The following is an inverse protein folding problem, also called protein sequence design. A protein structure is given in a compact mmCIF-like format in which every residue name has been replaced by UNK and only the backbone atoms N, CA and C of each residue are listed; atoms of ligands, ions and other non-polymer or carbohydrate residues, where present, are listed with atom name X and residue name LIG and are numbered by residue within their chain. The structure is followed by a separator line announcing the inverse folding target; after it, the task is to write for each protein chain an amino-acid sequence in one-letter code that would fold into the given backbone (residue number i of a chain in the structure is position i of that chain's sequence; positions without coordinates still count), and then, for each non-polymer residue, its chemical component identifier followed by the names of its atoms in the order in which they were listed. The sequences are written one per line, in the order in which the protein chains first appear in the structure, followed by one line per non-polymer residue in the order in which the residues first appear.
data_IF_745560152909
#
_entry.id   IF_745560152909
#
_cell.length_a   1.000
_cell.length_b   1.000
_cell.length_c   1.000
_cell.angle_alpha   90.00
_cell.angle_beta   90.00
_cell.angle_gamma   90.00
#
_symmetry.space_group_name_H-M   'P 1'
#
loop_
_entity.id
_entity.type
_entity.pdbx_description
1 polymer ?
#
# COMPACT_ATOMS: atom_id res chain seq x y z
N UNK A 1 -17.40 -18.70 -50.58
CA UNK A 1 -17.99 -18.83 -49.43
C UNK A 1 -17.44 -19.14 -48.16
N UNK A 2 -17.14 -18.14 -46.90
CA UNK A 2 -16.78 -18.37 -45.56
C UNK A 2 -16.24 -17.07 -44.92
N UNK A 3 -16.82 -16.37 -44.56
CA UNK A 3 -16.80 -15.14 -43.91
C UNK A 3 -16.94 -15.57 -41.95
N UNK A 4 -15.62 -15.61 -41.54
CA UNK A 4 -15.51 -16.32 -40.65
C UNK A 4 -16.14 -14.91 -39.61
N UNK A 5 -16.74 -14.75 -38.62
CA UNK A 5 -17.56 -13.97 -37.80
C UNK A 5 -16.32 -12.95 -37.08
N UNK A 6 -16.17 -11.72 -37.29
CA UNK A 6 -15.45 -10.73 -36.43
C UNK A 6 -16.03 -10.25 -34.89
N UNK A 7 -17.01 -11.26 -34.26
CA UNK A 7 -18.36 -10.60 -33.37
C UNK A 7 -17.78 -11.16 -32.33
N UNK A 8 -17.42 -11.90 -31.63
CA UNK A 8 -16.57 -12.33 -30.44
C UNK A 8 -15.88 -11.94 -29.44
N UNK A 9 -14.82 -11.57 -30.63
CA UNK A 9 -13.87 -10.98 -29.28
C UNK A 9 -13.78 -9.92 -29.00
N UNK A 10 -14.80 -8.69 -29.26
CA UNK A 10 -15.02 -7.32 -29.18
C UNK A 10 -16.38 -7.73 -27.65
N UNK A 11 -16.67 -8.67 -27.57
CA UNK A 11 -17.56 -8.86 -26.14
C UNK A 11 -16.60 -9.49 -25.21
N UNK A 12 -15.96 -9.95 -25.40
CA UNK A 12 -14.99 -10.22 -23.99
C UNK A 12 -14.15 -8.87 -23.78
N UNK A 13 -13.19 -8.00 -24.61
CA UNK A 13 -13.04 -6.79 -24.44
C UNK A 13 -13.16 -6.25 -23.87
N UNK A 14 -14.79 -5.93 -24.07
CA UNK A 14 -15.18 -4.85 -23.31
C UNK A 14 -16.07 -5.46 -21.84
N UNK A 15 -16.38 -6.67 -21.62
CA UNK A 15 -16.67 -7.07 -20.63
C UNK A 15 -15.01 -7.23 -19.36
N UNK A 16 -14.00 -7.50 -20.13
CA UNK A 16 -12.81 -7.15 -19.14
C UNK A 16 -12.62 -5.83 -18.84
N UNK A 17 -12.84 -4.97 -19.67
CA UNK A 17 -12.41 -3.54 -19.34
C UNK A 17 -13.41 -2.66 -18.49
N UNK A 18 -14.96 -3.17 -18.53
CA UNK A 18 -15.81 -3.01 -17.53
C UNK A 18 -15.39 -3.01 -16.01
N UNK A 19 -15.48 -4.65 -16.23
CA UNK A 19 -14.91 -5.38 -14.84
C UNK A 19 -13.33 -4.71 -14.26
N UNK A 20 -12.27 -4.27 -15.31
CA UNK A 20 -11.22 -3.25 -14.33
C UNK A 20 -11.82 -2.45 -14.24
N UNK A 21 -12.99 -1.31 -14.88
CA UNK A 21 -13.24 -0.19 -14.92
C UNK A 21 -13.89 0.01 -12.96
N UNK A 22 -15.11 -1.24 -12.79
CA UNK A 22 -15.57 -1.23 -11.74
C UNK A 22 -14.96 -1.43 -10.88
N UNK A 23 -13.25 -2.53 -10.67
CA UNK A 23 -12.34 -2.68 -9.80
C UNK A 23 -11.86 -1.39 -9.55
N UNK A 24 -11.43 -0.84 -10.73
CA UNK A 24 -10.28 0.59 -10.22
C UNK A 24 -11.42 2.07 -9.70
N UNK A 25 -12.41 1.76 -9.69
CA UNK A 25 -13.62 2.76 -8.69
C UNK A 25 -14.25 2.30 -7.48
N UNK A 26 -14.22 0.79 -7.46
CA UNK A 26 -13.92 -0.11 -5.76
C UNK A 26 -12.73 0.77 -5.76
N UNK A 27 -11.76 -0.03 -6.03
CA UNK A 27 -10.22 0.44 -5.58
C UNK A 27 -10.80 1.85 -5.15
N UNK A 28 -10.62 3.22 -6.11
CA UNK A 28 -10.54 4.54 -5.77
C UNK A 28 -11.05 4.56 -4.19
N UNK A 29 -12.45 4.55 -4.27
CA UNK A 29 -13.43 4.45 -2.96
C UNK A 29 -12.82 3.95 -1.81
N UNK A 30 -12.34 2.33 -1.47
CA UNK A 30 -11.37 1.78 -0.89
C UNK A 30 -10.61 2.81 -0.82
N UNK A 31 -9.62 3.28 -1.44
CA UNK A 31 -8.48 3.83 -0.97
C UNK A 31 -8.57 5.25 -0.27
N UNK A 32 -9.30 6.31 -0.43
CA UNK A 32 -10.08 7.31 0.46
C UNK A 32 -10.24 6.83 1.71
N UNK A 33 -11.10 5.77 1.80
CA UNK A 33 -11.51 5.30 2.73
C UNK A 33 -10.50 4.77 4.11
N UNK A 34 -9.49 3.90 3.15
CA UNK A 34 -8.00 3.42 3.97
C UNK A 34 -7.40 4.23 4.28
N UNK A 35 -7.15 5.61 3.96
CA UNK A 35 -6.50 6.41 3.97
C UNK A 35 -6.62 7.93 5.42
N UNK A 36 -7.61 7.19 5.98
CA UNK A 36 -7.56 7.67 7.41
C UNK A 36 -7.93 6.51 8.26
N UNK A 37 -7.26 5.13 7.70
CA UNK A 37 -6.99 3.63 8.93
C UNK A 37 -6.04 4.67 9.77
N UNK A 38 -6.78 4.71 10.91
CA UNK A 38 -6.17 4.87 12.61
C UNK A 38 -5.80 3.59 13.12
N UNK A 39 -6.14 2.36 12.72
CA UNK A 39 -6.15 1.11 13.36
C UNK A 39 -5.04 0.95 12.68
N UNK A 40 -4.39 1.14 11.55
CA UNK A 40 -2.61 1.04 11.52
C UNK A 40 -1.67 2.09 11.99
N UNK A 41 -2.54 3.01 12.73
CA UNK A 41 -1.22 3.65 13.54
C UNK A 41 -1.12 3.21 14.52
N UNK A 42 -1.77 2.31 15.82
CA UNK A 42 -2.34 1.96 16.75
C UNK A 42 -1.09 0.55 16.89
N UNK A 43 -0.01 0.42 17.58
CA UNK A 43 1.19 -0.27 17.81
C UNK A 43 1.17 -1.85 18.14
N UNK A 44 -0.47 -1.50 18.78
CA UNK A 44 -0.50 -3.00 19.25
C UNK A 44 -1.09 -3.95 18.14
N UNK A 45 -2.09 -3.18 17.22
CA UNK A 45 -2.98 -4.23 16.10
C UNK A 45 -1.53 -4.45 15.35
N UNK A 46 -0.72 -3.38 14.70
CA UNK A 46 0.10 -3.01 13.70
C UNK A 46 1.96 -2.96 14.45
N UNK A 47 2.20 -3.97 14.65
CA UNK A 47 3.75 -3.46 15.49
C UNK A 47 4.62 -3.75 14.64
N UNK A 48 5.27 -2.65 14.83
CA UNK A 48 6.64 -2.29 14.04
C UNK A 48 8.04 -3.23 14.23
N UNK A 49 7.85 -3.77 15.06
CA UNK A 49 9.12 -4.72 15.86
C UNK A 49 9.01 -5.89 14.36
N UNK A 50 9.06 -5.76 13.44
CA UNK A 50 8.95 -6.94 12.45
C UNK A 50 9.40 -6.20 10.79
N UNK A 51 10.49 -6.92 10.31
CA UNK A 51 10.89 -6.40 8.87
C UNK A 51 9.92 -6.26 8.26
N UNK A 52 8.54 -7.12 7.52
CA UNK A 52 7.50 -6.75 6.39
C UNK A 52 6.64 -7.02 7.10
N UNK A 53 5.49 -6.75 6.27
CA UNK A 53 4.10 -6.81 6.37
C UNK A 53 3.62 -8.51 6.33
N UNK A 54 4.40 -9.32 5.76
CA UNK A 54 4.48 -10.55 5.53
C UNK A 54 4.66 -11.74 6.92
N UNK A 55 5.35 -10.70 7.61
CA UNK A 55 6.10 -11.24 9.35
C UNK A 55 5.05 -11.20 10.07
N UNK A 56 4.70 -10.28 10.19
CA UNK A 56 3.08 -10.08 10.48
C UNK A 56 2.08 -11.19 11.50
N UNK A 57 2.01 -11.58 12.70
CA UNK A 57 1.19 -13.33 12.79
C UNK A 57 0.32 -12.82 12.09
N UNK A 58 -0.38 -14.40 11.61
CA UNK A 58 -2.14 -14.25 10.63
C UNK A 58 -2.98 -13.76 11.78
N UNK A 59 -2.69 -13.65 13.18
CA UNK A 59 -4.01 -13.99 13.96
C UNK A 59 -3.99 -12.15 13.84
N UNK A 60 -3.33 -11.51 13.68
CA UNK A 60 -3.07 -10.14 13.79
C UNK A 60 -3.36 -9.51 13.02
N UNK A 61 -3.42 -9.95 11.26
CA UNK A 61 -3.71 -9.07 10.07
C UNK A 61 -5.26 -9.86 10.33
N UNK A 62 -5.66 -11.02 10.55
CA UNK A 62 -7.16 -11.08 10.48
C UNK A 62 -7.82 -10.29 11.64
N UNK A 63 -7.44 -9.70 12.72
CA UNK A 63 -8.27 -8.92 13.56
C UNK A 63 -7.67 -7.38 12.85
N UNK A 64 -7.19 -7.04 12.55
CA UNK A 64 -7.01 -5.69 11.17
C UNK A 64 -8.36 -5.90 10.34
N UNK A 65 -8.54 -7.15 9.47
CA UNK A 65 -9.11 -7.45 8.67
C UNK A 65 -10.89 -7.27 9.19
N UNK A 66 -10.96 -7.72 10.77
CA UNK A 66 -12.50 -7.62 11.40
C UNK A 66 -12.81 -6.34 11.85
N UNK A 67 -11.79 -5.45 11.80
CA UNK A 67 -11.69 -3.90 12.71
C UNK A 67 -12.20 -3.18 10.91
N UNK A 68 -11.73 -3.72 10.04
CA UNK A 68 -11.75 -3.07 9.05
C UNK A 68 -13.30 -3.39 8.77
N UNK A 69 -14.21 -4.56 8.41
CA UNK A 69 -15.69 -5.26 7.99
C UNK A 69 -16.32 -4.25 9.10
N UNK A 70 -15.78 -3.67 10.54
CA UNK A 70 -16.49 -3.00 11.02
C UNK A 70 -16.64 -1.47 10.81
N UNK A 71 -15.31 -1.02 10.35
CA UNK A 71 -15.71 0.33 10.14
C UNK A 71 -16.39 0.50 8.19
N UNK A 72 -15.78 -0.68 7.38
CA UNK A 72 -16.18 -0.03 6.07
C UNK A 72 -17.13 -1.37 6.14
N UNK A 73 -18.39 -0.97 5.44
CA UNK A 73 -19.16 -2.07 4.68
C UNK A 73 -18.95 -2.56 3.20
N UNK A 74 -17.41 -3.75 3.39
CA UNK A 74 -16.88 -4.28 2.73
C UNK A 74 -17.09 -6.14 2.49
N UNK A 75 -17.23 -6.29 1.36
CA UNK A 75 -17.43 -7.49 0.43
C UNK A 75 -16.36 -8.58 0.66
N UNK A 76 -16.13 -9.84 1.28
CA UNK A 76 -15.51 -10.90 1.49
C UNK A 76 -14.42 -10.78 0.64
N UNK A 77 -14.80 -10.65 -0.70
CA UNK A 77 -14.06 -11.12 -2.08
C UNK A 77 -13.30 -9.80 -2.41
N UNK A 78 -13.32 -8.34 -1.70
CA UNK A 78 -12.60 -7.21 -2.20
C UNK A 78 -11.34 -7.36 -1.18
N UNK A 79 -11.30 -8.37 0.05
CA UNK A 79 -10.04 -8.58 1.33
C UNK A 79 -8.98 -8.65 0.97
N UNK A 80 -8.37 -9.48 -0.20
CA UNK A 80 -6.88 -9.41 -0.65
C UNK A 80 -6.75 -7.55 -0.98
N UNK A 81 -7.56 -7.10 -1.87
CA UNK A 81 -7.48 -5.31 -2.42
C UNK A 81 -7.30 -4.52 -1.03
N UNK A 82 -8.00 -4.76 -0.04
CA UNK A 82 -8.33 -4.32 0.94
C UNK A 82 -6.74 -4.40 2.02
N UNK A 83 -6.16 -5.54 1.67
CA UNK A 83 -5.14 -6.00 2.70
C UNK A 83 -3.94 -5.83 2.27
N UNK A 84 -3.46 -5.74 0.55
CA UNK A 84 -2.81 -4.83 -0.34
C UNK A 84 -2.73 -3.32 0.28
N UNK A 85 -3.91 -2.91 0.33
CA UNK A 85 -3.77 -1.64 0.59
C UNK A 85 -3.45 -1.09 1.91
N UNK A 86 -3.58 -2.48 3.00
CA UNK A 86 -2.95 -2.23 4.27
C UNK A 86 -1.75 -1.81 4.70
N UNK A 87 -0.94 -3.39 3.69
CA UNK A 87 -0.11 -3.30 3.69
C UNK A 87 0.89 -2.22 3.17
N UNK A 88 0.60 -1.31 1.97
CA UNK A 88 1.59 -0.44 1.49
C UNK A 88 1.22 0.81 2.85
N UNK A 89 -0.25 0.64 3.21
CA UNK A 89 -0.19 1.73 4.40
C UNK A 89 0.90 1.29 5.46
N UNK A 90 1.34 0.70 5.98
CA UNK A 90 2.02 -0.27 6.97
C UNK A 90 3.48 0.33 6.49
N UNK A 91 4.02 0.02 5.44
CA UNK A 91 5.32 0.06 4.45
C UNK A 91 5.07 1.78 4.67
N UNK A 92 4.39 2.93 3.85
CA UNK A 92 4.32 4.19 4.22
C UNK A 92 4.46 4.94 5.67
N UNK A 93 3.45 4.20 6.31
CA UNK A 93 3.96 4.27 7.98
C UNK A 93 5.00 3.85 8.29
N UNK A 94 5.86 3.17 8.53
CA UNK A 94 7.54 2.95 8.58
C UNK A 94 8.36 4.13 7.53
N UNK A 95 8.42 4.22 6.49
CA UNK A 95 9.10 5.01 5.64
C UNK A 95 8.66 6.62 6.50
N UNK A 96 7.63 7.14 6.63
CA UNK A 96 7.49 8.75 6.88
C UNK A 96 8.06 8.88 8.55
N UNK A 97 8.08 7.30 9.03
CA UNK A 97 8.43 7.46 10.45
C UNK A 97 9.96 7.94 10.65
N UNK A 98 10.83 6.70 9.17
CA UNK A 98 12.41 7.03 9.24
C UNK A 98 12.60 8.15 9.26
N UNK A 99 12.44 9.38 7.65
CA UNK A 99 12.64 10.38 7.29
C UNK A 99 12.28 11.19 8.01
N UNK A 100 11.16 11.16 9.37
CA UNK A 100 11.06 12.14 10.33
C UNK A 100 11.78 12.26 11.35
N UNK A 101 12.25 10.92 12.01
CA UNK A 101 12.41 10.73 13.58
C UNK A 101 14.49 10.15 13.56
N UNK A 102 14.27 9.60 12.47
CA UNK A 102 15.41 8.39 12.13
C UNK A 102 17.05 9.28 11.49
N UNK A 103 15.93 9.74 10.19
CA UNK A 103 16.88 10.01 9.04
C UNK A 103 17.29 11.74 9.45
N UNK A 104 16.65 12.43 10.40
CA UNK A 104 16.52 13.77 10.90
C UNK A 104 17.31 13.61 12.15
N UNK A 105 18.00 13.01 12.30
CA UNK A 105 19.01 12.66 13.57
C UNK A 105 18.57 13.16 15.04
N UNK A 106 17.30 12.63 15.17
CA UNK A 106 16.53 12.47 16.04
C UNK A 106 16.27 11.58 17.19
N UNK A 107 17.63 10.93 17.06
CA UNK A 107 17.60 9.61 17.94
C UNK A 107 17.97 9.34 19.13
N UNK A 108 17.63 10.00 20.02
CA UNK A 108 17.51 10.55 21.24
C UNK A 108 16.34 10.75 21.85
N UNK A 109 15.42 11.29 21.19
CA UNK A 109 14.09 10.64 21.53
C UNK A 109 13.26 9.80 21.14
N UNK A 110 12.59 8.85 21.16
CA UNK A 110 11.49 7.93 20.41
C UNK A 110 10.21 8.79 20.26
N UNK A 111 9.51 8.61 19.40
CA UNK A 111 8.04 9.50 19.08
C UNK A 111 7.23 8.48 20.46
N UNK A 112 6.79 9.67 20.66
CA UNK A 112 5.60 9.34 22.27
C UNK A 112 4.37 8.62 21.96
N UNK A 113 4.23 8.15 21.09
CA UNK A 113 2.91 7.21 19.76
C UNK A 113 3.53 5.76 20.16
N UNK A 114 5.09 5.34 20.14
CA UNK A 114 5.92 4.29 19.51
C UNK A 114 6.56 3.97 20.84
N UNK A 115 5.99 2.21 21.76
CA UNK A 115 7.11 1.94 22.47
C UNK A 115 8.48 1.72 22.10
N UNK A 116 9.07 1.95 23.22
CA UNK A 116 10.51 2.02 22.91
C UNK A 116 11.29 1.05 22.55
N UNK A 117 10.64 0.03 23.19
CA UNK A 117 11.01 -1.72 22.78
C UNK A 117 11.02 -1.74 20.99
N UNK A 118 9.85 -1.51 20.01
CA UNK A 118 9.52 -1.48 18.98
C UNK A 118 10.62 0.18 18.34
N UNK A 119 10.56 1.12 18.64
CA UNK A 119 11.78 2.11 18.37
C UNK A 119 13.20 1.25 18.28
N UNK A 120 13.77 0.80 19.51
CA UNK A 120 15.22 0.55 19.36
C UNK A 120 14.95 -1.00 18.13
N UNK A 121 14.24 -1.97 17.91
CA UNK A 121 14.26 -2.76 17.42
C UNK A 121 14.50 -2.01 15.59
N UNK A 122 13.91 -1.03 15.10
CA UNK A 122 13.51 -0.10 13.78
C UNK A 122 15.19 0.68 13.75
N UNK A 123 15.42 1.03 14.62
CA UNK A 123 16.95 1.35 14.96
C UNK A 123 17.23 0.99 14.58
N UNK A 124 17.81 -0.51 15.35
CA UNK A 124 18.79 -1.20 14.73
C UNK A 124 18.74 -2.01 13.42
N UNK A 125 17.74 -2.14 13.17
CA UNK A 125 17.01 -2.56 11.40
C UNK A 125 17.06 -1.46 10.40
N UNK A 126 16.98 -0.66 10.54
CA UNK A 126 17.59 1.06 9.57
C UNK A 126 19.28 0.86 9.61
N UNK A 127 20.00 0.65 10.99
CA UNK A 127 21.26 0.73 10.89
C UNK A 127 21.63 -0.42 10.13
N UNK A 128 21.37 -1.48 10.36
CA UNK A 128 21.66 -2.89 9.66
C UNK A 128 22.40 -2.25 7.70
N UNK A 129 23.21 -3.40 8.02
CA UNK A 129 23.97 -3.05 6.53
C UNK A 129 22.86 -4.03 5.47
N UNK A 130 22.57 -4.77 5.47
CA UNK A 130 21.19 -5.65 4.45
C UNK A 130 20.13 -4.27 4.26
N UNK A 131 19.44 -3.38 5.37
CA UNK A 131 18.65 -2.09 4.94
C UNK A 131 19.33 -1.28 4.05
N UNK A 132 20.31 -0.91 4.34
CA UNK A 132 21.56 0.23 3.89
C UNK A 132 22.04 -0.17 2.29
N UNK A 133 22.03 -0.97 2.38
CA UNK A 133 22.33 -1.55 0.63
C UNK A 133 21.11 -1.71 0.07
N UNK A 134 20.02 -2.11 0.39
CA UNK A 134 18.62 -2.40 -0.09
C UNK A 134 18.31 -0.79 -0.53
N UNK A 135 18.32 -0.06 0.41
CA UNK A 135 17.91 1.31 0.24
C UNK A 135 18.56 2.32 -0.52
N UNK A 136 19.71 1.89 -0.81
CA UNK A 136 20.85 2.89 -1.33
C UNK A 136 20.42 2.28 -3.31
N UNK A 137 20.68 1.03 -3.38
CA UNK A 137 20.00 0.49 -5.07
C UNK A 137 18.92 0.73 -4.89
N UNK A 138 17.81 1.10 -4.13
CA UNK A 138 16.68 1.77 -4.43
C UNK A 138 16.45 3.22 -4.86
N UNK A 139 16.95 4.00 -4.09
CA UNK A 139 17.66 5.14 -4.55
C UNK A 139 18.28 5.22 -6.10
N UNK A 140 18.96 4.69 -6.16
CA UNK A 140 19.69 4.74 -7.37
C UNK A 140 18.67 4.02 -8.73
N UNK A 141 17.96 2.93 -8.32
CA UNK A 141 16.94 3.03 -9.35
C UNK A 141 15.52 4.08 -9.54
N UNK A 142 15.86 4.61 -8.58
CA UNK A 142 14.71 5.98 -8.76
C UNK A 142 15.65 7.10 -9.68
N UNK A 143 16.65 7.19 -9.16
CA UNK A 143 17.52 8.47 -9.81
C UNK A 143 17.36 8.41 -11.19
N UNK A 144 17.24 6.88 -11.91
CA UNK A 144 17.59 6.54 -13.17
C UNK A 144 16.36 6.57 -13.50
N UNK A 145 15.19 6.55 -12.82
CA UNK A 145 13.87 6.85 -13.76
C UNK A 145 13.87 8.39 -14.52
N UNK A 146 14.01 8.31 -15.50
CA UNK A 146 14.29 9.57 -16.76
C UNK A 146 12.64 10.52 -16.66
N UNK A 147 11.91 9.00 -17.36
CA UNK A 147 10.19 9.79 -17.48
C UNK A 147 9.58 9.81 -16.50
N UNK A 148 9.09 11.13 -15.83
CA UNK A 148 8.18 11.26 -14.63
C UNK A 148 6.91 10.96 -15.68
N UNK A 149 6.33 10.43 -14.85
CA UNK A 149 4.49 10.23 -15.76
C UNK A 149 3.35 10.82 -15.45
N UNK A 150 3.51 11.80 -16.21
CA UNK A 150 2.60 12.89 -16.63
C UNK A 150 1.04 12.47 -16.60
N UNK A 151 0.76 11.30 -16.64
CA UNK A 151 -0.34 11.46 -17.01
C UNK A 151 -1.31 11.28 -15.22
N UNK A 152 -2.37 12.38 -15.29
CA UNK A 152 -3.07 12.41 -14.07
C UNK A 152 -3.78 11.43 -13.24
N UNK A 153 -4.57 10.98 -12.39
CA UNK A 153 -5.39 10.46 -12.02
C UNK A 153 -6.48 10.30 -13.04
N UNK A 154 -7.25 11.24 -14.14
CA UNK A 154 -8.06 11.22 -15.29
C UNK A 154 -7.45 10.63 -16.41
N UNK A 155 -8.87 9.59 -17.00
CA UNK A 155 -8.50 9.21 -17.83
C UNK A 155 -8.39 9.96 -19.21
N UNK A 156 -7.75 9.61 -19.96
CA UNK A 156 -7.76 10.35 -21.56
C UNK A 156 -9.03 10.42 -22.06
N UNK A 157 -9.91 9.37 -22.16
CA UNK A 157 -11.05 10.05 -22.72
C UNK A 157 -12.01 10.97 -22.15
N UNK A 158 -11.74 11.85 -20.91
CA UNK A 158 -12.37 12.73 -20.37
C UNK A 158 -11.51 14.11 -20.89
N UNK A 159 -10.28 14.07 -21.54
CA UNK A 159 -9.81 15.38 -22.04
C UNK A 159 -10.30 15.52 -23.68
N UNK A 160 -11.08 14.52 -24.23
CA UNK A 160 -11.42 15.00 -25.31
C UNK A 160 -13.42 14.90 -25.19
N UNK A 161 -13.92 16.27 -24.92
CA UNK A 161 -14.76 16.93 -25.16
C UNK A 161 -14.76 18.27 -25.69
#
# INVERSE_FOLDING_TARGET
MKIFSGKVFRATIVIAMSSKKSRECSQKKVRSETRNLKLLKNTSNAPLNVQTWDCIKQSKRNKIWELVKEIFEVKEEDKEVFMDQCRDRYRSRKYKLKVKDFDNKMTQSHPKLIPEEQWKWLVFYWSSEDFKNISSRNINNRSRVDMAHTSGSKSFIRIKS
#
